data_IF_608054460925
#
_entry.id   IF_608054460925
#
_cell.length_a   1.000
_cell.length_b   1.000
_cell.length_c   1.000
_cell.angle_alpha   90.00
_cell.angle_beta   90.00
_cell.angle_gamma   90.00
#
_symmetry.space_group_name_H-M   'P 1'
#
loop_
_entity.id
_entity.type
_entity.pdbx_description
1 polymer ?
#
# COMPACT_ATOMS: atom_id res chain seq x y z
N UNK A 1 -13.64 -5.71 -23.18
CA UNK A 1 -12.77 -5.65 -22.11
C UNK A 1 -13.38 -4.40 -21.59
N UNK A 2 -13.66 -4.71 -19.73
CA UNK A 2 -14.57 -3.90 -19.18
C UNK A 2 -13.49 -3.60 -18.30
N UNK A 3 -13.34 -2.39 -17.58
CA UNK A 3 -12.21 -2.20 -16.66
C UNK A 3 -13.09 -2.43 -15.33
N UNK A 4 -12.59 -2.99 -14.38
CA UNK A 4 -12.84 -3.04 -12.78
C UNK A 4 -12.30 -2.41 -11.77
N UNK A 5 -12.93 -1.71 -10.96
CA UNK A 5 -12.27 -0.32 -10.31
C UNK A 5 -11.79 -1.08 -9.03
N UNK A 6 -10.41 -0.55 -8.98
CA UNK A 6 -9.59 -0.90 -7.71
C UNK A 6 -9.20 0.47 -7.12
N UNK A 7 -9.36 0.71 -5.46
CA UNK A 7 -9.63 1.54 -4.89
C UNK A 7 -7.60 2.04 -4.66
N UNK A 8 -7.49 3.20 -5.04
CA UNK A 8 -5.87 3.28 -4.50
C UNK A 8 -5.93 3.03 -3.02
N UNK A 9 -4.20 2.43 -3.13
CA UNK A 9 -3.41 1.87 -2.26
C UNK A 9 -4.09 0.92 -1.34
N UNK A 10 -5.64 -0.13 -2.11
CA UNK A 10 -5.73 -0.97 -1.57
C UNK A 10 -5.02 -2.35 -2.46
N UNK A 11 -3.68 -2.47 -2.31
CA UNK A 11 -3.26 -3.86 -2.86
C UNK A 11 -3.78 -5.49 -2.50
N UNK A 12 -4.46 -5.15 -1.31
CA UNK A 12 -5.84 -6.33 -0.60
C UNK A 12 -6.98 -6.45 -1.99
N UNK A 13 -7.02 -5.49 -2.52
CA UNK A 13 -8.42 -5.72 -3.60
C UNK A 13 -7.68 -5.89 -5.02
N UNK A 14 -6.54 -6.76 -5.20
CA UNK A 14 -6.12 -7.29 -6.23
C UNK A 14 -5.79 -8.26 -5.97
N UNK A 15 -6.44 -9.20 -6.82
CA UNK A 15 -6.42 -10.79 -6.42
C UNK A 15 -4.77 -11.20 -6.84
N UNK A 16 -4.19 -10.49 -7.90
CA UNK A 16 -2.60 -10.95 -8.30
C UNK A 16 -1.71 -10.36 -7.27
N UNK A 17 -1.66 -9.16 -6.41
CA UNK A 17 -1.10 -8.90 -5.38
C UNK A 17 -1.54 -9.74 -4.32
N UNK A 18 -2.80 -10.40 -3.59
CA UNK A 18 -3.12 -11.12 -2.97
C UNK A 18 -1.94 -12.30 -3.13
N UNK A 19 -2.05 -13.30 -4.37
CA UNK A 19 -1.66 -14.38 -5.03
C UNK A 19 -0.40 -14.47 -5.57
N UNK A 20 -0.76 -13.99 -7.09
CA UNK A 20 0.65 -14.46 -7.85
C UNK A 20 1.70 -14.15 -7.81
N UNK A 21 1.34 -12.17 -7.21
CA UNK A 21 2.72 -11.85 -7.46
C UNK A 21 3.90 -12.35 -6.32
N UNK A 22 3.18 -12.63 -5.21
CA UNK A 22 3.80 -13.38 -3.81
C UNK A 22 4.39 -14.33 -3.94
N UNK A 23 4.15 -15.31 -5.11
CA UNK A 23 4.24 -16.50 -4.85
C UNK A 23 5.63 -16.15 -6.24
N UNK A 24 5.73 -15.67 -6.91
CA UNK A 24 6.93 -14.95 -8.15
C UNK A 24 7.55 -13.88 -6.73
N UNK A 25 7.64 -13.62 -6.20
CA UNK A 25 8.59 -12.64 -5.31
C UNK A 25 9.13 -13.60 -4.54
N UNK A 26 8.20 -14.73 -3.71
CA UNK A 26 9.31 -15.90 -3.48
C UNK A 26 10.11 -16.77 -3.90
N UNK A 27 9.91 -16.94 -5.75
CA UNK A 27 10.70 -17.73 -6.43
C UNK A 27 11.86 -17.01 -6.27
N UNK A 28 11.32 -15.95 -6.79
CA UNK A 28 13.08 -14.77 -7.14
C UNK A 28 13.83 -14.72 -5.55
N UNK A 29 13.32 -14.95 -4.83
CA UNK A 29 14.33 -15.06 -2.95
C UNK A 29 15.21 -16.18 -3.40
N UNK A 30 14.29 -17.42 -3.96
CA UNK A 30 14.98 -18.72 -4.32
C UNK A 30 16.04 -18.78 -5.37
N UNK A 31 15.80 -18.27 -6.78
CA UNK A 31 16.19 -18.73 -7.71
C UNK A 31 17.60 -17.58 -8.10
N UNK A 32 17.21 -16.04 -7.18
CA UNK A 32 18.84 -15.09 -8.00
C UNK A 32 19.07 -15.03 -8.96
N UNK A 33 17.72 -14.78 -10.11
CA UNK A 33 18.02 -14.45 -11.07
C UNK A 33 19.05 -13.14 -11.65
N UNK A 34 19.56 -13.72 -12.46
CA UNK A 34 20.95 -12.72 -12.76
C UNK A 34 20.77 -11.82 -13.77
N UNK A 35 20.01 -11.51 -14.82
CA UNK A 35 19.43 -11.19 -16.01
C UNK A 35 17.98 -11.76 -16.50
N UNK A 36 17.36 -11.29 -17.47
CA UNK A 36 16.21 -10.81 -17.86
C UNK A 36 15.53 -12.27 -18.02
N UNK A 37 16.27 -13.17 -19.01
CA UNK A 37 16.21 -14.28 -19.72
C UNK A 37 15.60 -15.53 -18.28
N UNK A 38 16.28 -15.00 -17.08
CA UNK A 38 16.11 -15.75 -16.14
C UNK A 38 15.03 -15.81 -15.42
N UNK A 39 14.79 -14.44 -15.05
CA UNK A 39 13.33 -14.03 -14.69
C UNK A 39 12.46 -14.16 -15.81
N UNK A 40 12.32 -14.37 -16.73
CA UNK A 40 10.82 -14.48 -17.86
C UNK A 40 11.33 -16.63 -17.71
N UNK A 41 12.32 -16.84 -17.69
CA UNK A 41 12.16 -18.34 -17.66
C UNK A 41 11.82 -18.70 -16.31
N UNK A 42 11.66 -18.18 -14.86
CA UNK A 42 11.08 -18.58 -13.56
C UNK A 42 9.43 -17.83 -13.57
N UNK A 43 9.36 -16.80 -14.21
CA UNK A 43 8.48 -16.64 -14.36
C UNK A 43 7.01 -17.24 -14.91
N UNK A 44 7.40 -17.95 -16.11
CA UNK A 44 6.75 -19.13 -17.29
C UNK A 44 6.95 -20.41 -16.57
N UNK A 45 8.19 -20.84 -15.65
CA UNK A 45 7.91 -21.84 -14.96
C UNK A 45 6.86 -21.77 -13.47
N UNK A 46 7.18 -20.66 -12.71
CA UNK A 46 5.94 -20.47 -11.43
C UNK A 46 4.79 -20.16 -11.99
N UNK A 47 4.00 -19.44 -13.07
CA UNK A 47 2.42 -19.64 -14.31
C UNK A 47 2.65 -20.93 -14.58
N UNK A 48 2.89 -22.03 -14.99
CA UNK A 48 3.01 -23.61 -15.47
C UNK A 48 2.85 -24.74 -14.08
N UNK A 49 3.24 -24.27 -13.08
CA UNK A 49 2.96 -24.60 -11.76
C UNK A 49 2.04 -24.14 -10.89
N UNK A 50 1.22 -23.24 -10.98
CA UNK A 50 0.27 -22.59 -10.13
C UNK A 50 -1.16 -23.26 -10.03
N UNK A 51 -1.17 -23.59 -9.15
CA UNK A 51 -2.05 -24.75 -8.84
C UNK A 51 -3.69 -23.94 -8.69
N UNK A 52 -4.62 -24.50 -9.74
CA UNK A 52 -5.78 -23.85 -9.44
C UNK A 52 -6.88 -23.53 -8.48
N UNK A 53 -6.45 -24.63 -7.54
CA UNK A 53 -6.85 -24.53 -6.18
C UNK A 53 -6.31 -23.12 -5.21
N UNK A 54 -5.29 -22.63 -5.31
CA UNK A 54 -4.42 -21.62 -5.09
C UNK A 54 -4.41 -20.44 -5.30
N UNK A 55 -4.75 -20.53 -6.39
CA UNK A 55 -6.53 -19.24 -7.13
C UNK A 55 -7.31 -18.98 -6.63
N UNK A 56 -8.18 -19.92 -6.98
CA UNK A 56 -9.45 -20.10 -6.21
C UNK A 56 -9.36 -19.67 -4.99
N UNK A 57 -8.61 -19.72 -3.99
CA UNK A 57 -8.31 -19.46 -2.58
C UNK A 57 -7.63 -18.04 -2.88
N UNK A 58 -7.33 -17.43 -3.47
CA UNK A 58 -6.95 -15.59 -3.66
C UNK A 58 -8.32 -15.41 -3.67
N UNK A 59 -9.20 -16.09 -4.90
CA UNK A 59 -10.58 -14.95 -5.23
C UNK A 59 -11.19 -15.00 -3.88
N UNK A 60 -11.48 -16.33 -3.02
CA UNK A 60 -12.15 -16.28 -1.74
C UNK A 60 -11.81 -15.57 -0.98
N UNK A 61 -10.76 -15.17 -0.59
CA UNK A 61 -9.31 -14.27 -0.06
C UNK A 61 -10.11 -12.80 -0.26
N UNK A 62 -10.16 -12.39 -1.33
CA UNK A 62 -10.67 -11.15 -2.33
C UNK A 62 -11.90 -11.11 -1.89
N UNK A 63 -12.79 -11.75 -1.65
CA UNK A 63 -14.10 -11.47 -1.40
C UNK A 63 -14.25 -11.11 0.39
N UNK A 64 -13.61 -12.16 0.97
CA UNK A 64 -13.10 -11.59 2.40
C UNK A 64 -12.72 -10.36 2.75
N UNK A 65 -12.01 -9.91 1.84
CA UNK A 65 -11.13 -8.38 2.16
C UNK A 65 -12.35 -7.38 1.82
N UNK A 66 -12.98 -7.84 0.82
CA UNK A 66 -14.32 -6.79 0.14
C UNK A 66 -15.42 -6.77 1.40
N UNK A 67 -15.75 -7.73 2.15
CA UNK A 67 -15.99 -7.81 3.37
C UNK A 67 -15.42 -6.91 4.56
N UNK A 68 -14.65 -7.46 4.71
CA UNK A 68 -13.68 -6.45 6.34
C UNK A 68 -14.17 -4.38 5.53
N UNK A 69 -13.50 -4.23 4.14
CA UNK A 69 -13.82 -3.30 3.82
C UNK A 69 -14.91 -2.51 4.28
N UNK A 70 -16.20 -3.60 3.74
CA UNK A 70 -17.63 -2.77 4.28
C UNK A 70 -17.77 -2.58 5.70
N UNK A 71 -16.93 -3.74 6.63
CA UNK A 71 -17.33 -3.54 8.17
C UNK A 71 -16.60 -2.36 8.71
N UNK A 72 -15.19 -1.81 8.11
CA UNK A 72 -14.17 -0.87 8.49
C UNK A 72 -14.67 0.73 7.90
N UNK A 73 -16.20 0.12 7.07
CA UNK A 73 -16.86 1.79 6.47
C UNK A 73 -15.41 2.33 5.14
N UNK A 74 -15.02 1.32 4.38
CA UNK A 74 -13.75 1.88 3.80
C UNK A 74 -12.49 1.79 3.81
N UNK A 75 -12.44 2.15 5.34
CA UNK A 75 -10.63 1.89 5.26
C UNK A 75 -10.32 0.08 5.00
N UNK A 76 -8.74 0.23 5.24
CA UNK A 76 -8.04 -0.72 4.92
C UNK A 76 -6.98 -1.11 6.36
N UNK A 77 -7.33 -0.42 7.57
CA UNK A 77 -6.57 -0.92 8.47
C UNK A 77 -7.08 -2.11 9.09
N UNK A 78 -7.99 -3.09 8.35
CA UNK A 78 -8.59 -4.20 8.60
C UNK A 78 -7.02 -5.64 8.43
N UNK A 79 -7.21 -6.58 9.34
CA UNK A 79 -6.42 -8.07 8.73
C UNK A 79 -7.07 -8.73 8.06
N UNK A 80 -5.96 -9.62 6.78
CA UNK A 80 -6.53 -10.11 5.64
C UNK A 80 -7.40 -11.42 6.77
N UNK A 81 -8.92 -11.58 6.38
CA UNK A 81 -9.43 -13.10 7.21
C UNK A 81 -9.23 -14.08 6.60
N UNK A 82 -8.38 -15.43 7.59
CA UNK A 82 -8.24 -16.56 7.64
C UNK A 82 -9.47 -17.45 7.62
N UNK A 83 -9.66 -18.20 6.99
CA UNK A 83 -10.57 -19.23 6.98
C UNK A 83 -10.41 -20.51 7.00
N UNK A 84 -8.94 -20.83 6.75
CA UNK A 84 -8.42 -22.35 6.47
C UNK A 84 -8.95 -23.41 5.35
N UNK A 85 -8.91 -22.45 4.18
CA UNK A 85 -9.66 -22.64 3.04
C UNK A 85 -9.02 -24.14 2.83
N UNK A 86 -7.73 -24.33 2.48
CA UNK A 86 -7.02 -26.34 2.27
C UNK A 86 -7.68 -26.74 3.00
N UNK A 87 -8.09 -26.31 4.70
CA UNK A 87 -9.11 -27.82 5.10
C UNK A 87 -10.45 -28.01 4.97
N UNK A 88 -11.04 -26.66 4.42
CA UNK A 88 -12.47 -27.00 3.92
C UNK A 88 -12.36 -27.84 2.69
N UNK A 89 -11.48 -27.41 1.53
CA UNK A 89 -11.35 -27.70 0.41
C UNK A 89 -10.95 -29.04 0.84
N UNK A 90 -9.83 -29.90 1.06
CA UNK A 90 -9.89 -31.48 1.65
C UNK A 90 -10.87 -32.00 1.63
N UNK A 91 -11.83 -31.65 2.60
CA UNK A 91 -13.40 -32.09 3.42
C UNK A 91 -14.43 -32.11 2.32
N UNK A 92 -13.97 -31.24 0.86
CA UNK A 92 -15.08 -30.79 0.05
C UNK A 92 -16.36 -29.92 0.91
N UNK A 93 -15.96 -28.65 1.56
CA UNK A 93 -17.38 -27.79 1.98
C UNK A 93 -16.11 -26.41 1.99
N UNK A 94 -15.23 -26.35 0.66
CA UNK A 94 -15.11 -24.91 0.62
C UNK A 94 -16.12 -24.57 -0.09
N UNK A 95 -16.50 -23.36 0.08
CA UNK A 95 -17.94 -22.53 -0.21
C UNK A 95 -17.03 -22.11 -1.86
N UNK A 96 -17.45 -22.16 -2.96
CA UNK A 96 -17.06 -21.11 -3.92
C UNK A 96 -17.20 -19.11 -4.08
N UNK A 97 -18.64 -19.39 -3.14
CA UNK A 97 -18.73 -18.32 -2.79
C UNK A 97 -19.07 -17.53 -1.27
N UNK A 98 -18.32 -16.63 -0.91
CA UNK A 98 -18.32 -16.09 0.51
C UNK A 98 -19.70 -14.81 0.38
N UNK A 99 -20.28 -15.62 1.34
CA UNK A 99 -22.15 -14.52 1.40
C UNK A 99 -21.55 -13.52 2.45
N UNK A 100 -22.32 -12.80 1.84
CA UNK A 100 -21.87 -11.36 2.46
C UNK A 100 -23.58 -11.14 3.75
N UNK A 101 -23.34 -10.66 4.81
CA UNK A 101 -24.51 -10.56 5.68
C UNK A 101 -25.36 -9.33 5.17
N UNK A 102 -26.60 -9.69 5.33
CA UNK A 102 -27.89 -9.17 4.87
C UNK A 102 -27.87 -7.34 5.65
N UNK A 103 -27.69 -7.57 7.10
CA UNK A 103 -27.18 -6.02 7.42
C UNK A 103 -26.08 -4.89 7.42
N UNK A 104 -24.74 -5.75 7.38
CA UNK A 104 -23.87 -5.65 6.57
C UNK A 104 -23.58 -4.36 5.22
N UNK A 105 -24.51 -5.29 4.65
CA UNK A 105 -24.88 -4.83 3.19
C UNK A 105 -25.38 -3.78 3.36
N UNK A 106 -26.92 -3.63 3.89
CA UNK A 106 -27.88 -2.71 4.33
C UNK A 106 -26.68 -1.55 4.57
N UNK A 107 -26.23 -2.02 5.90
CA UNK A 107 -25.24 -0.73 6.35
C UNK A 107 -24.50 -0.04 5.48
N UNK A 108 -23.63 -0.44 4.99
CA UNK A 108 -22.56 -0.25 3.76
C UNK A 108 -23.35 0.71 2.86
N UNK A 109 -24.72 0.13 2.31
CA UNK A 109 -25.51 1.26 1.49
C UNK A 109 -26.42 2.66 2.23
N UNK A 110 -26.49 2.31 3.03
CA UNK A 110 -26.86 3.49 3.88
C UNK A 110 -25.49 4.47 4.08
N UNK A 111 -24.44 3.73 4.69
CA UNK A 111 -23.30 4.80 4.79
C UNK A 111 -23.01 5.88 3.25
N UNK A 112 -23.19 4.95 2.01
CA UNK A 112 -23.03 5.59 0.97
C UNK A 112 -23.64 6.66 0.85
N UNK A 113 -25.00 6.65 1.01
CA UNK A 113 -26.44 7.05 0.72
C UNK A 113 -26.54 8.51 1.32
N UNK A 114 -25.91 8.31 2.86
CA UNK A 114 -25.62 9.51 3.85
C UNK A 114 -23.64 10.53 3.52
N UNK A 115 -23.39 9.73 2.62
CA UNK A 115 -21.98 10.31 2.38
C UNK A 115 -22.20 11.41 1.27
N UNK A 116 -22.00 12.78 1.89
CA UNK A 116 -21.87 13.77 1.31
C UNK A 116 -20.64 13.70 -0.08
N UNK A 117 -19.96 12.99 -1.55
CA UNK A 117 -19.28 13.16 -2.03
C UNK A 117 -18.39 14.17 -2.08
N UNK A 118 -19.47 15.17 -2.64
CA UNK A 118 -19.09 16.22 -3.49
C UNK A 118 -18.15 16.95 -2.20
N UNK A 119 -18.81 17.20 -1.07
CA UNK A 119 -17.53 17.92 0.21
C UNK A 119 -16.88 16.75 0.71
N UNK A 120 -16.53 15.77 0.45
CA UNK A 120 -15.46 14.48 0.57
C UNK A 120 -14.18 15.23 -0.15
N UNK A 121 -14.74 15.25 -1.66
CA UNK A 121 -13.87 15.51 -2.93
C UNK A 121 -13.40 17.37 -2.39
N UNK A 122 -14.09 18.09 -2.06
CA UNK A 122 -13.97 19.18 -1.98
C UNK A 122 -12.57 19.23 -0.03
N UNK A 123 -13.13 18.64 0.80
CA UNK A 123 -12.01 18.00 1.74
C UNK A 123 -10.71 17.68 1.33
N UNK A 124 -10.97 16.55 0.10
CA UNK A 124 -9.68 16.26 0.24
C UNK A 124 -8.52 17.21 -1.09
N UNK A 125 -9.16 17.92 -1.65
CA UNK A 125 -8.55 18.72 -2.52
C UNK A 125 -7.77 20.26 -1.78
N UNK A 126 -8.51 20.12 -0.61
CA UNK A 126 -7.62 20.99 0.71
C UNK A 126 -6.31 20.34 1.40
N UNK A 127 -6.63 19.00 1.68
CA UNK A 127 -5.66 18.45 1.73
C UNK A 127 -4.82 18.41 0.99
N UNK A 128 -4.73 17.78 0.10
CA UNK A 128 -4.03 17.95 -1.20
C UNK A 128 -3.55 19.67 -1.47
N UNK A 129 -3.87 20.20 -0.90
CA UNK A 129 -2.89 21.70 -1.64
C UNK A 129 -2.42 22.17 -0.45
N UNK A 130 -2.72 22.18 1.14
CA UNK A 130 -1.87 21.79 2.65
C UNK A 130 -0.40 20.93 2.12
N UNK A 131 -0.47 19.92 1.83
CA UNK A 131 0.03 19.42 1.79
C UNK A 131 1.72 19.73 0.28
N UNK A 132 1.38 19.97 -0.73
CA UNK A 132 1.65 20.29 -1.32
C UNK A 132 2.69 21.69 -1.35
N UNK A 133 1.82 22.81 -0.59
CA UNK A 133 2.60 23.91 0.26
C UNK A 133 3.67 23.20 0.87
N UNK A 134 3.11 22.34 2.19
CA UNK A 134 4.39 22.12 3.18
C UNK A 134 5.27 20.87 2.25
N UNK A 135 5.33 20.54 1.27
CA UNK A 135 6.36 20.01 0.47
C UNK A 135 7.03 21.16 -0.29
N UNK A 136 6.58 22.18 -0.54
CA UNK A 136 7.45 23.44 -1.37
C UNK A 136 8.09 24.15 -0.11
N UNK A 137 7.83 23.98 0.87
CA UNK A 137 8.19 24.70 2.26
C UNK A 137 9.37 23.56 2.46
N UNK A 138 9.53 22.76 2.70
CA UNK A 138 10.11 21.61 3.21
C UNK A 138 11.56 22.04 1.81
N UNK A 139 11.53 21.79 0.55
CA UNK A 139 12.62 21.81 0.01
C UNK A 139 13.17 22.84 -0.32
N UNK A 140 12.53 23.65 0.12
CA UNK A 140 12.91 25.03 0.08
C UNK A 140 14.12 25.25 1.71
N UNK A 141 13.49 24.82 3.00
CA UNK A 141 14.65 25.05 4.01
C UNK A 141 15.80 23.78 3.31
N UNK A 142 15.26 22.76 2.66
CA UNK A 142 16.98 21.87 2.21
C UNK A 142 17.75 23.02 1.14
N UNK A 143 17.51 23.01 0.28
CA UNK A 143 17.99 24.08 -0.74
C UNK A 143 18.85 25.52 0.22
N UNK A 144 18.39 25.61 1.72
CA UNK A 144 18.99 26.57 2.63
C UNK A 144 20.16 25.96 3.47
N UNK A 145 20.05 24.98 3.41
CA UNK A 145 20.54 23.96 4.47
C UNK A 145 21.95 22.97 4.00
N UNK A 146 22.28 23.24 2.48
CA UNK A 146 23.38 23.08 1.35
C UNK A 146 23.94 23.98 0.89
N UNK A 147 24.85 24.93 1.70
CA UNK A 147 25.73 25.95 1.02
C UNK A 147 27.03 26.09 2.29
N UNK A 148 27.34 25.39 3.02
CA UNK A 148 28.20 25.52 4.31
C UNK A 148 29.46 24.26 4.35
N UNK A 149 29.73 24.21 2.58
CA UNK A 149 31.27 24.23 3.72
C UNK A 149 31.76 25.00 5.01
N UNK A 150 31.69 24.49 5.85
CA UNK A 150 32.27 25.25 7.26
C UNK A 150 33.67 25.44 7.13
N UNK A 151 34.03 26.72 6.44
CA UNK A 151 35.68 26.90 6.25
C UNK A 151 35.88 26.97 7.68
N UNK A 152 36.90 26.32 8.07
CA UNK A 152 37.50 26.40 9.81
C UNK A 152 38.14 27.58 10.14
N UNK A 153 37.48 29.08 9.70
CA UNK A 153 38.16 30.15 10.68
C UNK A 153 37.18 30.91 11.21
N UNK A 154 37.15 30.80 12.21
CA UNK A 154 36.40 31.69 13.26
C UNK A 154 36.82 32.96 12.82
N UNK A 155 36.18 34.08 11.74
CA UNK A 155 36.91 35.47 11.85
C UNK A 155 37.08 36.16 13.01
N UNK A 156 38.30 36.66 12.98
CA UNK A 156 39.07 36.98 13.92
C UNK A 156 38.43 38.56 14.74
N UNK A 157 37.30 38.76 13.56
CA UNK A 157 36.46 40.49 14.23
C UNK A 157 35.05 39.68 14.76
N UNK A 158 34.64 38.64 14.63
CA UNK A 158 33.92 37.76 15.16
C UNK A 158 34.16 37.59 16.78
N UNK A 159 35.39 37.11 16.94
CA UNK A 159 35.64 36.67 18.77
C UNK A 159 36.05 37.97 19.32
N UNK A 160 36.20 39.08 18.74
CA UNK A 160 36.57 40.33 19.07
C UNK A 160 35.11 41.02 19.36
N UNK A 161 34.18 40.79 18.79
CA UNK A 161 32.60 41.34 18.84
C UNK A 161 32.15 40.52 20.38
N UNK A 162 32.10 39.07 20.37
CA UNK A 162 32.11 38.18 21.27
C UNK A 162 32.63 38.41 22.48
N UNK A 163 33.96 39.04 22.74
CA UNK A 163 34.51 38.88 24.07
C UNK A 163 35.48 37.67 24.52
N UNK A 164 35.43 36.07 23.28
CA UNK A 164 35.75 35.39 24.12
C UNK A 164 37.74 35.05 23.35
N UNK A 165 38.11 36.47 22.83
CA UNK A 165 39.28 36.18 22.93
C UNK A 165 40.08 35.40 23.47
N UNK A 166 39.84 35.05 24.79
CA UNK A 166 40.85 34.35 25.68
C UNK A 166 40.85 32.95 25.81
N UNK A 167 39.88 32.36 24.79
CA UNK A 167 39.84 31.06 24.34
C UNK A 167 40.24 30.39 23.24
N UNK A 168 40.86 31.54 22.37
CA UNK A 168 41.86 30.96 21.33
C UNK A 168 43.23 30.88 21.68
#
# INVERSE_FOLDING_TARGET
MQVRFQPPNSPDLNVLDLGFFRALQTLEERNYSRNIDDIIAATDEAWQDVDMMTLNANFLTLQCCMQEVMCVEGDNGYKIPHMKKAKLAAVGMLSEVICVDRDLFDDGCRLLSATDIDKKIDELALEVAQAMDMSEFSSQMEKLSVDGELEDDIDLDLALLLGIKHLL
#
